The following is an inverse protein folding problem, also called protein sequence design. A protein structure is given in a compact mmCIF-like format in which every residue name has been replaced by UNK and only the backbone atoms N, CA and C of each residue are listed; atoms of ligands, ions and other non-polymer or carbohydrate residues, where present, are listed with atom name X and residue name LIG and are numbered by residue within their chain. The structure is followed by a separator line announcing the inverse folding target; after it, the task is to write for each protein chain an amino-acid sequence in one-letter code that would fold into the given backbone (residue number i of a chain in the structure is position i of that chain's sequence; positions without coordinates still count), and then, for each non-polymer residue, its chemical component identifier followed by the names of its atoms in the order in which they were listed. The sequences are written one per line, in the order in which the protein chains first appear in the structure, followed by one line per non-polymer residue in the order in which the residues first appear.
data_IF_314466380433
#
_entry.id   IF_314466380433
#
_cell.length_a   1.000
_cell.length_b   1.000
_cell.length_c   1.000
_cell.angle_alpha   90.00
_cell.angle_beta   90.00
_cell.angle_gamma   90.00
#
_symmetry.space_group_name_H-M   'P 1'
#
loop_
_entity.id
_entity.type
_entity.pdbx_description
1 polymer ?
#
# COMPACT_ATOMS: atom_id res chain seq x y z
N UNK A 1 -4.11 15.02 -20.29
CA UNK A 1 -5.93 14.69 -19.58
C UNK A 1 -5.52 13.43 -19.12
N UNK A 2 -4.95 12.64 -19.47
CA UNK A 2 -4.73 10.83 -18.90
C UNK A 2 -3.72 11.25 -17.92
N UNK A 3 -2.95 11.68 -18.01
CA UNK A 3 -1.72 11.57 -16.76
C UNK A 3 -1.77 12.42 -15.73
N UNK A 4 -2.98 13.44 -15.37
CA UNK A 4 -3.33 13.93 -13.96
C UNK A 4 -4.80 12.40 -13.34
N UNK A 5 -5.13 11.64 -14.22
CA UNK A 5 -5.94 10.72 -13.42
C UNK A 5 -5.43 9.62 -13.40
N UNK A 6 -4.12 9.19 -13.79
CA UNK A 6 -3.82 7.94 -14.09
C UNK A 6 -2.47 8.82 -13.19
N UNK A 7 -1.95 9.65 -12.49
CA UNK A 7 -1.12 10.34 -11.00
C UNK A 7 -2.34 10.09 -10.08
N UNK A 8 -3.00 10.85 -10.22
CA UNK A 8 -4.11 10.45 -8.95
C UNK A 8 -4.08 9.67 -8.36
N UNK A 9 -4.16 8.45 -9.49
CA UNK A 9 -4.92 7.24 -9.02
C UNK A 9 -3.82 6.57 -8.66
N UNK A 10 -2.44 6.64 -9.00
CA UNK A 10 -1.43 5.96 -8.17
C UNK A 10 -1.04 6.71 -6.86
N UNK A 11 -1.17 7.94 -6.51
CA UNK A 11 -1.17 8.27 -5.17
C UNK A 11 -2.12 7.78 -4.40
N UNK A 12 -3.56 7.49 -4.85
CA UNK A 12 -4.85 7.08 -3.86
C UNK A 12 -4.33 5.80 -3.19
N UNK A 13 -3.92 4.73 -4.51
CA UNK A 13 -3.44 3.16 -4.24
C UNK A 13 -2.37 3.06 -3.60
N UNK A 14 -1.39 3.87 -3.32
CA UNK A 14 -0.05 3.38 -2.72
C UNK A 14 0.15 4.43 -1.96
N UNK A 15 -0.63 5.50 -1.45
CA UNK A 15 -0.49 6.10 -0.25
C UNK A 15 -2.25 6.10 0.52
N UNK A 16 -2.87 6.99 0.09
CA UNK A 16 -4.28 7.10 0.56
C UNK A 16 -5.00 6.18 1.46
N UNK A 17 -4.81 5.05 0.77
CA UNK A 17 -5.77 3.90 1.15
C UNK A 17 -5.30 3.22 1.71
N UNK A 18 -3.77 2.94 1.78
CA UNK A 18 -2.95 2.07 2.86
C UNK A 18 -2.83 2.66 4.17
N UNK A 19 -2.52 4.11 3.81
CA UNK A 19 -2.40 5.05 5.36
C UNK A 19 -3.78 5.58 5.82
N UNK A 20 -4.83 5.17 5.55
CA UNK A 20 -6.34 5.20 6.15
C UNK A 20 -6.14 3.74 6.53
N UNK A 21 -6.33 3.08 6.32
CA UNK A 21 -6.15 1.93 7.09
C UNK A 21 -5.30 1.57 8.32
N UNK A 22 -3.97 2.36 8.24
CA UNK A 22 -2.97 1.91 9.41
C UNK A 22 -3.75 2.74 10.32
N UNK A 23 -4.30 3.79 10.25
CA UNK A 23 -4.96 5.03 10.69
C UNK A 23 -5.77 4.88 11.28
N UNK A 24 -6.94 4.27 10.70
CA UNK A 24 -7.95 3.34 11.00
C UNK A 24 -7.83 2.61 12.13
N UNK A 25 -6.56 1.59 12.26
CA UNK A 25 -5.90 0.19 13.23
C UNK A 25 -5.71 1.39 14.55
N UNK A 26 -4.73 2.68 14.00
CA UNK A 26 -4.50 3.64 15.40
C UNK A 26 -5.81 4.25 16.23
N UNK A 27 -6.65 4.51 15.42
CA UNK A 27 -8.06 5.54 16.19
C UNK A 27 -8.52 4.93 17.69
N UNK A 28 -8.28 3.22 17.57
CA UNK A 28 -8.61 2.32 18.71
C UNK A 28 -7.80 2.79 19.68
N UNK A 29 -6.72 4.01 19.82
CA UNK A 29 -5.86 4.60 20.70
C UNK A 29 -5.91 5.49 20.65
N UNK A 30 -6.52 6.60 20.07
CA UNK A 30 -6.62 8.13 19.94
C UNK A 30 -8.14 8.68 19.98
N UNK A 31 -8.87 8.60 20.80
CA UNK A 31 -10.49 9.21 20.54
C UNK A 31 -10.56 10.69 19.11
N UNK A 32 -9.05 11.17 19.25
CA UNK A 32 -9.39 12.31 18.22
C UNK A 32 -9.33 11.72 16.47
N UNK A 33 -8.76 10.80 16.76
CA UNK A 33 -8.80 9.85 15.52
C UNK A 33 -9.36 9.21 15.28
N UNK A 34 -10.74 8.83 16.04
CA UNK A 34 -11.85 8.17 15.91
C UNK A 34 -13.03 8.95 15.46
N UNK A 35 -12.92 9.84 15.43
CA UNK A 35 -14.18 11.05 15.81
C UNK A 35 -13.82 11.65 14.10
N UNK A 36 -12.37 11.50 13.65
CA UNK A 36 -12.02 11.59 12.25
C UNK A 36 -12.83 10.51 11.10
N UNK A 37 -13.05 9.30 12.11
CA UNK A 37 -13.35 8.35 10.95
C UNK A 37 -15.29 8.22 10.94
N UNK A 38 -15.50 8.54 12.70
CA UNK A 38 -17.26 8.46 12.79
C UNK A 38 -17.39 9.57 11.75
N UNK A 39 -19.28 9.26 11.02
CA UNK A 39 -20.06 10.75 10.90
C UNK A 39 -20.56 11.11 11.65
N UNK A 40 -19.98 12.33 11.94
CA UNK A 40 -20.97 13.27 12.94
C UNK A 40 -22.67 13.86 12.80
N UNK A 41 -23.51 13.27 13.63
CA UNK A 41 -24.92 13.56 13.38
C UNK A 41 -25.05 15.29 13.38
N UNK A 42 -25.96 15.49 13.07
CA UNK A 42 -26.38 16.27 12.05
C UNK A 42 -25.34 17.50 11.45
N UNK A 43 -24.80 18.75 12.69
CA UNK A 43 -23.67 19.39 11.99
C UNK A 43 -22.45 18.74 11.53
N UNK A 44 -22.35 18.87 9.96
CA UNK A 44 -21.72 17.67 8.84
C UNK A 44 -20.45 17.92 9.30
N UNK A 45 -19.20 16.59 8.67
CA UNK A 45 -18.27 16.27 9.17
C UNK A 45 -17.93 18.34 8.10
N UNK A 46 -16.73 18.86 9.11
CA UNK A 46 -16.29 19.65 8.69
C UNK A 46 -15.56 19.50 7.72
N UNK A 47 -15.09 20.62 6.67
CA UNK A 47 -13.93 20.48 5.59
C UNK A 47 -12.79 20.22 6.40
N UNK A 48 -12.57 20.68 7.58
CA UNK A 48 -11.20 20.34 8.42
C UNK A 48 -10.88 18.95 8.17
N UNK A 49 -11.76 18.33 9.18
CA UNK A 49 -11.91 17.06 9.57
C UNK A 49 -11.28 15.84 8.05
N UNK A 50 -11.87 16.53 6.90
CA UNK A 50 -11.27 15.31 6.01
C UNK A 50 -10.58 16.08 5.38
N UNK A 51 -9.95 17.14 5.20
CA UNK A 51 -8.90 17.47 4.66
C UNK A 51 -7.44 17.26 5.98
N UNK A 52 -7.37 17.14 7.34
CA UNK A 52 -6.89 16.80 8.17
C UNK A 52 -6.60 15.17 7.88
N UNK A 53 -8.17 14.42 7.55
CA UNK A 53 -7.76 12.76 7.27
C UNK A 53 -7.17 12.57 6.45
N UNK A 54 -7.08 13.37 5.16
CA UNK A 54 -6.40 13.12 4.00
C UNK A 54 -4.92 13.43 3.91
N UNK A 55 -4.53 14.39 4.57
CA UNK A 55 -3.03 14.53 4.69
C UNK A 55 -2.33 13.61 5.56
N UNK A 56 -2.89 12.90 6.82
CA UNK A 56 -2.64 12.52 7.99
C UNK A 56 -2.59 11.11 6.72
N UNK A 57 -3.60 10.76 6.41
CA UNK A 57 -3.69 9.09 5.82
C UNK A 57 -2.70 9.34 4.59
N UNK A 58 -1.86 10.52 4.06
CA UNK A 58 -0.87 10.59 2.87
C UNK A 58 0.40 10.53 3.69
N UNK A 59 0.80 10.95 4.76
CA UNK A 59 1.72 10.80 5.22
C UNK A 59 1.59 9.45 6.25
N UNK A 60 1.01 9.28 6.79
CA UNK A 60 0.91 7.62 6.98
C UNK A 60 1.25 6.68 6.35
N UNK A 61 0.81 6.45 4.61
CA UNK A 61 1.04 5.72 3.80
C UNK A 61 2.16 6.36 3.10
N UNK A 62 3.08 7.18 3.52
CA UNK A 62 3.83 7.21 2.90
C UNK A 62 4.88 6.63 3.80
N UNK A 63 4.86 6.61 4.96
CA UNK A 63 5.60 5.76 6.49
C UNK A 63 5.77 4.57 6.06
N UNK A 64 4.12 3.98 6.01
CA UNK A 64 3.79 2.49 5.72
C UNK A 64 4.42 2.00 4.33
N UNK A 65 4.58 3.04 3.33
CA UNK A 65 5.86 2.89 2.28
C UNK A 65 6.79 2.03 2.77
N UNK A 66 7.63 2.52 3.58
CA UNK A 66 9.09 2.94 3.77
C UNK A 66 9.08 2.09 4.78
N UNK A 67 8.13 1.28 5.63
CA UNK A 67 7.57 -0.03 6.22
C UNK A 67 8.04 -1.30 5.31
N UNK A 68 6.80 -1.39 4.42
CA UNK A 68 6.89 -1.98 3.45
C UNK A 68 7.69 -1.98 2.36
N UNK A 69 8.93 -1.51 2.53
CA UNK A 69 10.37 -1.53 1.92
C UNK A 69 11.18 -2.58 2.44
N UNK A 70 10.94 -1.88 4.34
CA UNK A 70 12.03 -2.63 5.29
C UNK A 70 11.36 -4.24 5.53
N UNK A 71 9.79 -4.32 5.09
CA UNK A 71 9.55 -5.79 5.13
C UNK A 71 9.25 -6.54 4.42
N UNK A 72 8.30 -6.30 3.64
CA UNK A 72 8.21 -6.67 2.31
C UNK A 72 8.78 -6.86 0.92
N UNK A 73 9.46 -5.67 0.60
CA UNK A 73 10.59 -5.76 -0.38
C UNK A 73 12.45 -6.54 -0.09
N UNK A 74 12.20 -6.57 1.28
CA UNK A 74 13.58 -7.64 2.05
C UNK A 74 12.89 -8.94 2.01
N UNK A 75 11.79 -9.67 2.78
CA UNK A 75 11.24 -10.82 2.17
C UNK A 75 10.86 -10.95 0.67
N UNK A 76 10.73 -10.21 -0.38
CA UNK A 76 10.80 -10.84 -1.50
C UNK A 76 12.31 -11.03 -2.43
N UNK A 77 13.00 -9.90 -1.94
CA UNK A 77 14.34 -10.28 -2.19
C UNK A 77 15.03 -11.84 -2.06
N UNK A 78 14.41 -11.89 -0.40
CA UNK A 78 15.20 -13.07 0.27
C UNK A 78 14.64 -14.06 -0.51
N UNK A 79 13.13 -14.25 -1.14
CA UNK A 79 12.19 -15.14 -1.66
C UNK A 79 12.71 -15.20 -3.26
N UNK A 80 13.92 -14.77 -3.62
CA UNK A 80 14.21 -14.54 -4.95
C UNK A 80 13.93 -13.58 -5.91
N UNK A 81 13.08 -12.70 -5.81
CA UNK A 81 13.05 -11.51 -7.19
C UNK A 81 14.53 -10.45 -6.60
N UNK A 82 14.99 -10.56 -7.51
CA UNK A 82 16.05 -9.74 -7.70
C UNK A 82 15.82 -8.73 -8.59
N UNK A 83 16.02 -7.58 -8.41
CA UNK A 83 16.17 -6.45 -9.41
C UNK A 83 16.91 -6.99 -10.40
N UNK A 84 16.20 -6.25 -12.11
CA UNK A 84 17.31 -6.91 -12.94
C UNK A 84 18.47 -5.47 -13.34
N UNK A 85 19.49 -5.62 -14.10
CA UNK A 85 19.92 -4.49 -14.17
C UNK A 85 19.03 -3.82 -15.18
N UNK A 86 18.87 -2.79 -15.19
CA UNK A 86 18.26 -1.99 -16.99
C UNK A 86 19.06 -0.55 -17.17
N UNK A 87 19.41 -0.69 -18.47
CA UNK A 87 20.31 0.20 -19.50
C UNK A 87 19.05 1.64 -19.77
N UNK A 88 19.53 2.59 -18.68
CA UNK A 88 18.26 3.68 -19.06
C UNK A 88 18.83 4.53 -20.36
N UNK A 89 19.82 3.93 -20.86
CA UNK A 89 20.25 4.90 -22.50
C UNK A 89 18.74 4.71 -23.15
N UNK A 90 18.07 3.33 -23.08
CA UNK A 90 17.24 2.83 -23.80
C UNK A 90 15.83 3.34 -23.27
N UNK A 91 15.85 4.08 -21.98
CA UNK A 91 14.35 4.35 -21.84
C UNK A 91 13.84 5.72 -22.47
N UNK A 92 14.36 6.21 -23.47
CA UNK A 92 13.99 7.86 -23.98
C UNK A 92 13.18 7.34 -24.99
N UNK A 93 13.37 5.93 -25.85
CA UNK A 93 13.04 5.40 -26.85
C UNK A 93 11.99 4.49 -26.35
N UNK A 94 12.02 4.30 -25.02
CA UNK A 94 10.72 2.66 -24.42
C UNK A 94 9.93 3.53 -23.55
N UNK A 95 9.86 4.81 -23.32
CA UNK A 95 9.29 5.57 -22.48
C UNK A 95 7.81 5.55 -21.95
N UNK A 96 7.03 5.56 -23.07
CA UNK A 96 5.17 5.03 -22.86
C UNK A 96 5.44 3.63 -23.00
N UNK A 97 6.50 2.36 -23.20
CA UNK A 97 5.98 1.43 -22.78
C UNK A 97 6.28 0.86 -21.07
N UNK A 98 7.82 1.77 -20.63
CA UNK A 98 7.75 1.35 -19.29
C UNK A 98 6.99 2.31 -18.40
N UNK A 99 6.12 3.82 -18.62
CA UNK A 99 5.47 4.25 -18.18
C UNK A 99 3.71 3.07 -17.91
N UNK A 100 3.57 2.47 -19.14
CA UNK A 100 2.47 1.50 -18.65
C UNK A 100 2.76 0.45 -18.11
N UNK A 101 4.11 -0.09 -18.31
CA UNK A 101 4.30 -1.30 -16.96
C UNK A 101 4.65 -0.58 -15.81
N UNK A 102 4.91 0.73 -15.23
CA UNK A 102 4.24 1.49 -14.09
C UNK A 102 2.88 1.43 -13.55
N UNK A 103 2.57 1.14 -14.33
CA UNK A 103 0.37 1.40 -14.43
C UNK A 103 -0.05 0.31 -14.15
N UNK A 104 0.25 -0.77 -15.16
CA UNK A 104 -0.23 -1.97 -14.95
C UNK A 104 0.31 -2.99 -13.95
N UNK A 105 1.65 -2.81 -13.29
CA UNK A 105 2.00 -4.00 -13.16
C UNK A 105 2.61 -3.60 -11.48
N UNK A 106 3.57 -2.26 -11.45
CA UNK A 106 3.92 -1.47 -10.21
C UNK A 106 3.30 -0.93 -9.24
N UNK A 107 1.86 -0.14 -9.97
CA UNK A 107 1.21 0.58 -9.18
C UNK A 107 0.35 -0.59 -8.57
N UNK A 108 -0.04 -1.97 -8.90
CA UNK A 108 -0.62 -2.69 -7.83
C UNK A 108 -0.05 -3.34 -7.38
N UNK A 109 1.36 -3.20 -7.62
CA UNK A 109 1.94 -3.86 -6.43
C UNK A 109 2.55 -2.69 -5.03
N UNK A 110 2.50 -1.58 -5.56
CA UNK A 110 2.75 -0.75 -4.15
C UNK A 110 1.28 -1.00 -3.79
N UNK A 111 0.19 -1.17 -4.34
CA UNK A 111 -0.90 -1.03 -3.10
C UNK A 111 -0.92 -2.03 -2.39
N UNK A 112 -0.58 -3.44 -3.04
CA UNK A 112 -1.17 -4.93 -2.47
C UNK A 112 0.26 -5.20 -1.16
N UNK A 113 1.49 -4.18 -1.58
CA UNK A 113 2.45 -4.38 -0.63
C UNK A 113 2.27 -3.53 0.57
N UNK A 114 1.97 -2.33 0.41
CA UNK A 114 1.33 -1.44 1.47
C UNK A 114 0.25 -1.43 2.17
N UNK A 115 -0.84 -2.08 1.02
CA UNK A 115 -1.78 -2.93 2.08
C UNK A 115 -1.51 -4.21 2.84
N UNK A 116 -0.72 -4.85 2.85
CA UNK A 116 -0.31 -5.17 3.79
C UNK A 116 0.31 -5.14 5.06
N UNK A 117 1.06 -4.28 5.14
CA UNK A 117 1.96 -3.65 5.68
C UNK A 117 0.83 -2.75 6.66
N UNK A 118 -0.53 -1.80 6.26
CA UNK A 118 -1.46 -1.36 6.79
C UNK A 118 -2.16 -2.19 7.64
N UNK A 119 -2.46 -3.26 6.60
CA UNK A 119 -3.73 -4.21 7.69
C UNK A 119 -2.52 -5.05 8.88
N UNK A 120 -1.25 -5.26 8.44
CA UNK A 120 -0.72 -5.48 9.93
C UNK A 120 -0.88 -4.46 10.83
N UNK A 121 -0.65 -3.68 11.16
CA UNK A 121 -0.54 -2.56 11.58
C UNK A 121 -2.03 -2.84 12.54
N UNK A 122 -3.37 -2.51 11.41
CA UNK A 122 -4.72 -2.28 11.78
C UNK A 122 -4.78 -3.62 12.86
N UNK A 123 -4.45 -4.51 12.16
CA UNK A 123 -4.75 -6.20 13.07
C UNK A 123 -3.75 -5.75 14.43
N UNK A 124 -2.41 -5.47 14.22
CA UNK A 124 -2.01 -5.31 15.35
C UNK A 124 -2.60 -4.55 16.29
N UNK A 125 -3.27 -3.53 16.12
CA UNK A 125 -3.74 -2.52 17.05
C UNK A 125 -5.17 -3.43 17.95
N UNK A 126 -5.88 -3.56 16.87
CA UNK A 126 -6.80 -4.85 17.07
C UNK A 126 -6.30 -5.66 18.44
N UNK A 127 -5.54 -6.55 18.24
CA UNK A 127 -5.56 -7.34 19.00
C UNK A 127 -4.07 -6.79 20.26
N UNK A 128 -3.79 -5.61 20.27
CA UNK A 128 -3.47 -5.26 21.62
C UNK A 128 -4.35 -4.52 22.10
N UNK A 129 -5.69 -4.06 21.84
CA UNK A 129 -6.58 -2.96 22.27
C UNK A 129 -7.52 -4.50 22.71
N UNK A 130 -7.69 -4.76 22.39
CA UNK A 130 -8.77 -6.46 22.64
C UNK A 130 -8.10 -7.48 23.79
N UNK A 131 -6.96 -7.43 23.57
CA UNK A 131 -5.86 -8.28 24.46
C UNK A 131 -5.44 -9.30 23.98
N UNK A 132 -3.86 -9.45 23.94
CA UNK A 132 -3.34 -10.65 23.07
C UNK A 132 -3.29 -11.91 23.50
N UNK A 133 -3.86 -12.34 24.60
CA UNK A 133 -4.91 -13.48 24.76
C UNK A 133 -5.80 -14.19 24.37
N UNK A 134 -6.35 -13.25 23.95
CA UNK A 134 -8.09 -13.35 23.37
C UNK A 134 -7.51 -14.27 22.47
N UNK A 135 -8.56 -15.52 21.99
CA UNK A 135 -8.73 -16.62 21.36
C UNK A 135 -9.26 -16.24 20.11
N UNK A 136 -8.29 -17.19 19.17
CA UNK A 136 -8.68 -16.55 17.40
C UNK A 136 -9.75 -16.56 17.27
N UNK A 137 -10.97 -15.97 16.30
CA UNK A 137 -11.53 -15.83 15.95
C UNK A 137 -12.00 -16.18 14.07
N UNK A 138 -13.16 -16.41 13.95
CA UNK A 138 -12.80 -16.67 12.40
C UNK A 138 -12.65 -15.05 11.56
N UNK A 139 -12.70 -14.16 12.26
CA UNK A 139 -12.33 -12.95 11.56
C UNK A 139 -10.34 -13.10 11.71
N UNK A 140 -10.10 -13.46 12.52
CA UNK A 140 -8.50 -14.02 12.69
C UNK A 140 -7.88 -14.45 11.03
N UNK A 141 -8.73 -15.66 11.47
CA UNK A 141 -8.85 -16.26 9.77
C UNK A 141 -8.89 -15.54 8.69
N UNK A 142 -9.67 -14.39 8.76
CA UNK A 142 -9.94 -14.09 7.71
C UNK A 142 -9.05 -12.85 7.43
N UNK A 143 -8.27 -12.45 8.29
CA UNK A 143 -6.92 -11.37 8.01
C UNK A 143 -5.63 -12.33 7.46
N UNK A 144 -5.58 -13.28 8.20
CA UNK A 144 -4.36 -14.53 7.53
C UNK A 144 -4.63 -14.68 6.10
N UNK A 145 -5.74 -15.05 5.52
CA UNK A 145 -5.89 -15.13 4.38
C UNK A 145 -5.96 -13.98 3.37
N UNK A 146 -6.24 -12.73 3.85
CA UNK A 146 -6.29 -11.49 2.75
C UNK A 146 -4.47 -10.91 2.94
N UNK A 147 -4.05 -11.36 4.10
CA UNK A 147 -2.78 -11.01 4.16
C UNK A 147 -1.89 -11.81 3.30
N UNK A 148 -2.55 -13.08 3.02
CA UNK A 148 -1.84 -14.13 2.13
C UNK A 148 -1.73 -13.35 0.84
N UNK A 149 -3.03 -13.02 0.64
CA UNK A 149 -3.49 -12.46 -0.88
C UNK A 149 -2.16 -11.80 -1.37
N UNK A 150 -2.72 -10.35 -0.31
CA UNK A 150 -1.73 -9.10 -0.46
C UNK A 150 -0.12 -9.60 -0.90
N UNK A 151 0.34 -10.34 0.01
CA UNK A 151 1.80 -10.76 -0.18
C UNK A 151 2.00 -11.45 -1.81
N UNK A 152 1.10 -12.56 -1.66
CA UNK A 152 0.95 -13.66 -2.90
C UNK A 152 0.92 -12.14 -4.22
N UNK A 153 0.09 -12.06 -4.24
CA UNK A 153 -0.43 -10.50 -5.45
C UNK A 153 0.84 -9.89 -5.57
N UNK A 154 1.16 -9.24 -4.18
CA UNK A 154 1.93 -8.14 -4.34
C UNK A 154 3.54 -8.64 -5.12
N UNK A 155 4.10 -9.95 -4.59
CA UNK A 155 5.57 -11.09 -5.09
C UNK A 155 5.07 -10.99 -6.51
N UNK A 156 3.97 -11.53 -6.95
CA UNK A 156 3.44 -11.76 -8.39
C UNK A 156 3.76 -10.36 -9.44
N UNK A 157 3.05 -9.27 -9.08
CA UNK A 157 2.79 -8.26 -9.74
C UNK A 157 4.59 -7.62 -9.81
N UNK A 158 5.25 -7.83 -8.93
CA UNK A 158 6.51 -7.10 -8.99
C UNK A 158 7.29 -7.74 -9.84
N UNK A 159 7.16 -9.20 -9.60
CA UNK A 159 8.20 -9.89 -10.39
C UNK A 159 7.81 -9.90 -11.93
N UNK A 160 6.41 -9.87 -12.87
CA UNK A 160 6.19 -9.64 -13.91
C UNK A 160 6.43 -7.89 -14.21
N UNK A 161 6.52 -6.90 -12.92
CA UNK A 161 6.86 -5.91 -13.44
C UNK A 161 8.53 -6.15 -13.69
N UNK A 162 9.29 -6.94 -13.39
CA UNK A 162 10.56 -7.00 -13.57
C UNK A 162 11.07 -7.69 -14.63
N UNK A 163 10.63 -8.55 -14.93
CA UNK A 163 10.42 -9.69 -16.15
C UNK A 163 10.47 -8.67 -17.19
N UNK A 164 9.18 -7.42 -17.47
CA UNK A 164 8.72 -7.05 -18.69
C UNK A 164 9.70 -5.79 -18.98
N UNK A 165 9.95 -5.13 -17.67
CA UNK A 165 11.21 -3.94 -17.48
C UNK A 165 12.75 -4.53 -18.00
N UNK A 166 13.10 -5.40 -17.59
CA UNK A 166 14.10 -6.06 -17.75
C UNK A 166 14.19 -6.57 -19.80
N UNK A 167 13.03 -6.77 -20.36
CA UNK A 167 12.38 -7.21 -21.54
C UNK A 167 12.77 -5.86 -22.24
N UNK A 168 12.30 -4.75 -21.59
CA UNK A 168 12.36 -3.31 -22.08
C UNK A 168 13.71 -2.63 -22.42
N UNK A 169 14.07 -2.55 -21.33
CA UNK A 169 15.72 -1.89 -20.82
C UNK A 169 17.02 -3.03 -20.26
N UNK A 170 16.52 -4.05 -20.54
CA UNK A 170 17.51 -4.82 -19.84
C UNK A 170 18.66 -4.58 -20.86
N UNK A 171 20.11 -5.12 -20.69
CA UNK A 171 21.61 -5.35 -21.44
C UNK A 171 20.91 -6.79 -21.68
N UNK A 172 21.27 -7.58 -23.01
CA UNK A 172 21.30 -8.82 -23.15
C UNK A 172 22.21 -9.73 -22.50
#
# INVERSE_FOLDING_TARGET
MNDTVSGNFGLLVAYLIPGSIALWGLSLFSPQLHDWFVASPPNAPTIGGFLYLTLAALTAGMTVSALRWALVDALHAWSGITPPRLDFSKLGANVDAFNLLIEIHYRYFQFHANAFVATLIAYACYRIHGGWAAPWTAFDLGIVAIEAVFFITSRDNLRKYYLRAAQLLGTL
#
